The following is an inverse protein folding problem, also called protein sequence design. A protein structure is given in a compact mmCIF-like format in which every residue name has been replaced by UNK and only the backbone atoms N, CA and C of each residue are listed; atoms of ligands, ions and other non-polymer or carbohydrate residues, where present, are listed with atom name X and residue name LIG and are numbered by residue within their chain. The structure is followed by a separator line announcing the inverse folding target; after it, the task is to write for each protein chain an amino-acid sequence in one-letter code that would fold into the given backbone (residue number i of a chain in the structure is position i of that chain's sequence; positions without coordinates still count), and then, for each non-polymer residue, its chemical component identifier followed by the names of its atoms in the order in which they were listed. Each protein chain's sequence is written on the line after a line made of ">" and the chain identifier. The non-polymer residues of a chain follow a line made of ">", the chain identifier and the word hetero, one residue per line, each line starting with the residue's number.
data_IF_086051905620
#
_entry.id   IF_086051905620
#
_cell.length_a   1.000
_cell.length_b   1.000
_cell.length_c   1.000
_cell.angle_alpha   90.00
_cell.angle_beta   90.00
_cell.angle_gamma   90.00
#
_symmetry.space_group_name_H-M   'P 1'
#
loop_
_entity.id
_entity.type
_entity.pdbx_description
1 polymer ?
#
# COMPACT_ATOMS: atom_id res chain seq x y z
N UNK A 1 0.30 17.33 27.03
CA UNK A 1 -0.66 17.51 25.34
C UNK A 1 -0.58 16.37 24.99
N UNK A 2 -1.87 15.63 24.85
CA UNK A 2 -2.35 14.83 24.42
C UNK A 2 -2.31 14.09 22.56
N UNK A 3 -1.59 13.54 22.39
CA UNK A 3 -0.50 12.93 21.11
C UNK A 3 -1.32 11.78 20.91
N UNK A 4 -2.11 11.10 21.11
CA UNK A 4 -2.90 9.76 20.62
C UNK A 4 -3.94 9.96 19.24
N UNK A 5 -3.74 8.95 18.48
CA UNK A 5 -4.82 9.38 17.62
C UNK A 5 -4.80 8.09 16.70
N UNK A 6 -5.78 7.97 15.80
CA UNK A 6 -6.67 7.24 15.29
C UNK A 6 -6.62 7.23 13.75
N UNK A 7 -5.14 6.22 12.79
CA UNK A 7 -5.20 7.03 11.33
C UNK A 7 -5.31 6.05 10.42
N UNK A 8 -6.76 5.43 9.74
CA UNK A 8 -7.33 4.52 9.44
C UNK A 8 -7.00 4.65 7.33
N UNK A 9 -6.23 3.80 7.43
CA UNK A 9 -6.28 3.82 5.67
C UNK A 9 -7.25 2.65 5.25
N UNK A 10 -8.13 3.01 4.67
CA UNK A 10 -9.26 2.01 3.77
C UNK A 10 -9.14 1.94 1.97
N UNK A 11 -9.71 0.95 1.38
CA UNK A 11 -10.06 0.78 -0.02
C UNK A 11 -9.87 -0.86 -0.02
N UNK A 12 -10.23 -0.71 -1.53
CA UNK A 12 -9.92 -2.45 -1.71
C UNK A 12 -9.17 -3.52 -1.73
N UNK A 13 -9.06 -4.68 -1.99
CA UNK A 13 -7.74 -5.04 -2.39
C UNK A 13 -6.86 -4.58 -3.50
N UNK A 14 -5.89 -4.74 -3.45
CA UNK A 14 -4.67 -4.48 -4.70
C UNK A 14 -4.61 -3.06 -4.30
N UNK A 15 -4.68 -2.07 -3.40
CA UNK A 15 -4.74 -0.77 -3.13
C UNK A 15 -3.34 -0.20 -2.75
N UNK A 16 -2.78 -1.02 -2.01
CA UNK A 16 -1.46 -0.87 -1.54
C UNK A 16 -1.95 -0.77 -0.15
N UNK A 17 -2.63 -1.22 0.38
CA UNK A 17 -3.07 -0.19 2.12
C UNK A 17 -2.11 -1.09 2.89
N UNK A 18 -1.48 -2.01 2.81
CA UNK A 18 -0.19 -2.17 3.48
C UNK A 18 1.09 -1.59 3.63
N UNK A 19 1.25 -1.34 1.82
CA UNK A 19 2.58 -0.46 1.58
C UNK A 19 2.49 0.50 2.31
N UNK A 20 1.47 1.38 2.55
CA UNK A 20 0.75 2.80 2.67
C UNK A 20 1.11 2.70 4.22
N UNK A 21 0.63 1.76 4.87
CA UNK A 21 0.74 1.63 6.42
C UNK A 21 2.33 1.41 7.01
N UNK A 22 3.25 0.61 6.21
CA UNK A 22 4.53 0.48 6.24
C UNK A 22 5.36 1.46 6.01
N UNK A 23 4.82 1.95 4.77
CA UNK A 23 5.80 3.80 4.80
C UNK A 23 5.18 4.71 5.74
N UNK A 24 3.89 4.72 6.41
CA UNK A 24 3.75 5.35 7.32
C UNK A 24 4.48 5.22 8.47
N UNK A 25 4.82 3.57 8.83
CA UNK A 25 5.46 3.09 10.22
C UNK A 25 7.03 3.32 9.93
N UNK A 26 7.59 3.24 8.71
CA UNK A 26 8.92 3.88 8.42
C UNK A 26 9.30 5.51 8.57
N UNK A 27 8.37 6.21 8.86
CA UNK A 27 8.46 7.20 9.14
C UNK A 27 8.88 7.41 9.87
N UNK A 28 7.66 7.22 11.06
CA UNK A 28 7.65 7.18 12.58
C UNK A 28 9.61 6.45 13.10
N UNK A 29 9.18 5.62 12.41
CA UNK A 29 10.86 4.52 12.58
C UNK A 29 11.91 6.17 12.51
N UNK A 30 12.16 6.62 11.35
CA UNK A 30 12.97 7.76 11.40
C UNK A 30 13.09 8.86 12.42
N UNK A 31 11.77 9.44 12.87
CA UNK A 31 11.61 10.12 13.75
C UNK A 31 11.88 9.39 15.43
N UNK A 32 12.48 7.84 15.45
CA UNK A 32 12.92 7.95 16.97
C UNK A 32 11.97 7.07 17.38
N UNK A 33 10.73 7.26 16.64
CA UNK A 33 9.40 6.18 17.63
C UNK A 33 9.64 4.72 17.51
N UNK A 34 8.86 3.87 18.63
CA UNK A 34 9.16 2.60 19.12
C UNK A 34 7.53 2.50 18.17
N UNK A 35 7.65 0.87 17.44
CA UNK A 35 6.61 0.42 16.43
C UNK A 35 6.19 -0.82 16.69
N UNK A 36 5.16 -0.79 16.83
CA UNK A 36 4.61 -2.64 16.93
C UNK A 36 4.00 -2.95 15.73
N UNK A 37 4.03 -3.78 15.17
CA UNK A 37 3.20 -3.89 13.80
C UNK A 37 2.30 -5.33 14.04
N UNK A 38 0.89 -5.18 14.73
CA UNK A 38 -0.31 -6.18 14.40
C UNK A 38 -0.16 -6.80 13.26
N UNK A 39 -0.46 -8.06 12.97
CA UNK A 39 -1.11 -8.41 11.69
C UNK A 39 -1.82 -9.81 12.33
N UNK A 40 -3.09 -10.49 11.34
CA UNK A 40 -3.88 -11.09 11.52
C UNK A 40 -3.13 -12.51 11.05
N UNK A 41 -3.16 -13.39 12.48
CA UNK A 41 -2.67 -14.67 12.15
C UNK A 41 -2.95 -15.93 11.34
N UNK A 42 -4.41 -15.67 10.62
CA UNK A 42 -4.80 -16.69 9.56
C UNK A 42 -4.18 -16.12 8.34
N UNK A 43 -3.89 -14.85 7.77
CA UNK A 43 -3.71 -14.12 6.69
C UNK A 43 -1.83 -14.66 6.73
N UNK A 44 -1.68 -16.03 5.78
CA UNK A 44 -0.28 -16.38 6.00
C UNK A 44 0.33 -16.09 4.47
N UNK A 45 -1.06 -15.39 3.99
CA UNK A 45 -0.25 -14.90 2.19
C UNK A 45 1.02 -14.01 2.20
N UNK A 46 1.38 -13.53 2.94
CA UNK A 46 2.65 -12.90 2.98
C UNK A 46 3.93 -13.35 3.66
N UNK A 47 4.03 -14.61 4.11
CA UNK A 47 4.50 -15.10 4.69
C UNK A 47 5.39 -15.59 3.46
N UNK A 48 4.44 -16.30 2.54
CA UNK A 48 5.22 -16.97 1.36
C UNK A 48 6.30 -16.20 0.28
N UNK A 49 6.28 -14.60 0.47
CA UNK A 49 6.87 -13.87 -0.81
C UNK A 49 8.03 -13.24 -0.26
N UNK A 50 8.09 -12.78 1.24
CA UNK A 50 8.98 -12.35 2.06
C UNK A 50 10.14 -12.60 1.66
N UNK A 51 10.73 -14.06 1.11
CA UNK A 51 12.46 -14.49 1.08
C UNK A 51 12.98 -13.09 0.94
N UNK A 52 13.97 -12.57 1.21
CA UNK A 52 14.92 -11.72 1.25
C UNK A 52 14.66 -10.37 0.83
N UNK A 53 13.85 -9.43 1.27
CA UNK A 53 14.09 -7.60 1.16
C UNK A 53 15.68 -7.60 2.86
N UNK A 54 16.31 -7.03 2.10
CA UNK A 54 17.55 -6.51 2.84
C UNK A 54 17.30 -5.01 4.11
N UNK A 55 15.82 -4.99 3.82
CA UNK A 55 15.27 -4.25 4.95
C UNK A 55 14.96 -4.75 6.56
N UNK A 56 15.09 -6.04 6.70
CA UNK A 56 14.74 -7.18 8.07
C UNK A 56 15.32 -6.19 9.06
N UNK A 57 15.81 -5.79 9.08
CA UNK A 57 16.57 -4.37 10.71
C UNK A 57 15.81 -4.16 10.92
N UNK A 58 14.86 -3.46 10.64
CA UNK A 58 14.21 -2.25 11.39
C UNK A 58 12.62 -2.12 11.96
N UNK A 59 12.15 -3.98 11.27
CA UNK A 59 10.23 -4.17 12.06
C UNK A 59 10.85 -5.54 13.24
N UNK A 60 11.61 -5.33 14.17
CA UNK A 60 11.70 -6.13 15.20
C UNK A 60 10.71 -7.00 15.84
N UNK A 61 9.81 -6.12 16.11
CA UNK A 61 8.14 -6.41 16.89
C UNK A 61 6.78 -6.55 16.45
N UNK A 62 6.96 -7.74 15.52
CA UNK A 62 5.49 -8.10 15.29
C UNK A 62 4.94 -9.10 15.72
N UNK A 63 3.78 -8.72 15.39
CA UNK A 63 2.67 -10.53 16.46
C UNK A 63 1.91 -10.44 15.32
N UNK A 64 1.50 -12.05 15.37
CA UNK A 64 0.65 -12.20 14.25
C UNK A 64 -0.69 -13.12 15.25
N UNK A 65 -1.76 -12.56 15.14
CA UNK A 65 -2.75 -13.04 16.36
C UNK A 65 -3.57 -13.40 15.76
N UNK A 66 -5.01 -13.48 16.45
CA UNK A 66 -6.25 -14.17 15.87
C UNK A 66 -7.10 -12.75 16.37
N UNK A 67 -7.19 -12.02 17.94
CA UNK A 67 -7.74 -11.05 18.80
C UNK A 67 -6.67 -10.39 18.80
N UNK A 68 -6.61 -8.70 19.00
CA UNK A 68 -5.91 -7.71 19.21
C UNK A 68 -5.34 -8.14 20.95
N UNK A 69 -6.76 -8.79 21.21
CA UNK A 69 -6.48 -8.66 23.19
C UNK A 69 -5.66 -10.02 23.56
N UNK A 70 -5.21 -10.64 22.42
CA UNK A 70 -3.91 -11.37 22.26
C UNK A 70 -2.40 -11.38 22.98
N UNK A 71 -2.67 -9.61 22.84
CA UNK A 71 -1.03 -8.72 22.61
C UNK A 71 -0.85 -8.63 24.26
N UNK A 72 -2.09 -8.45 24.60
CA UNK A 72 -2.08 -8.04 26.14
C UNK A 72 -1.56 -6.59 26.44
N UNK A 73 -0.61 -6.57 27.65
CA UNK A 73 -0.05 -5.06 27.84
C UNK A 73 1.61 -4.76 26.67
N UNK A 74 2.02 -5.62 26.01
CA UNK A 74 3.05 -5.48 25.33
C UNK A 74 2.73 -4.56 24.09
N UNK A 75 1.42 -4.16 23.66
CA UNK A 75 1.55 -2.91 22.93
C UNK A 75 1.85 -1.33 24.46
N UNK A 76 2.00 -1.52 25.63
CA UNK A 76 2.05 -0.09 26.03
C UNK A 76 3.50 0.11 26.06
N UNK A 77 4.62 -0.31 25.65
CA UNK A 77 5.93 0.16 25.40
C UNK A 77 6.50 0.33 24.36
N UNK A 78 5.46 0.71 22.90
CA UNK A 78 5.81 1.53 21.88
C UNK A 78 4.42 2.89 21.80
N UNK A 79 5.22 3.32 21.06
CA UNK A 79 4.97 4.66 20.56
C UNK A 79 3.93 4.80 19.92
N UNK A 80 3.84 3.99 18.57
CA UNK A 80 3.50 3.42 17.47
C UNK A 80 2.40 2.00 17.35
N UNK A 81 1.27 1.87 17.08
CA UNK A 81 0.57 0.69 17.06
C UNK A 81 0.21 0.33 15.32
N UNK A 82 1.03 -0.39 14.47
CA UNK A 82 0.03 -0.65 13.44
C UNK A 82 -0.41 -1.74 13.32
N UNK A 83 -1.76 -1.67 12.96
CA UNK A 83 -2.62 -3.24 12.51
C UNK A 83 -3.02 -3.12 11.27
N UNK A 84 -2.98 -4.34 10.59
CA UNK A 84 -2.74 -4.38 9.28
C UNK A 84 -4.02 -5.82 9.29
N UNK A 85 -4.62 -5.50 8.11
CA UNK A 85 -6.05 -6.35 8.01
C UNK A 85 -6.99 -6.34 8.92
N UNK A 86 -6.82 -5.01 9.47
CA UNK A 86 -8.01 -4.57 10.77
C UNK A 86 -9.67 -5.29 10.82
N UNK A 87 -10.28 -5.43 9.45
CA UNK A 87 -11.36 -6.12 9.45
C UNK A 87 -11.47 -7.28 10.16
N UNK A 88 -10.55 -8.13 10.46
CA UNK A 88 -10.46 -9.47 11.09
C UNK A 88 -11.23 -9.33 12.63
N UNK A 89 -10.54 -8.21 13.48
CA UNK A 89 -10.51 -8.15 14.85
C UNK A 89 -11.48 -7.43 15.24
N UNK A 90 -12.64 -8.64 15.99
CA UNK A 90 -13.85 -8.19 16.54
C UNK A 90 -13.35 -6.91 17.16
N UNK A 91 -12.76 -6.96 18.31
CA UNK A 91 -12.16 -6.07 19.63
C UNK A 91 -11.61 -4.78 18.91
N UNK A 92 -11.82 -4.83 17.13
CA UNK A 92 -10.75 -3.42 16.66
C UNK A 92 -11.24 -1.98 17.49
N UNK A 93 -12.42 -1.91 17.71
CA UNK A 93 -12.62 -0.58 18.13
C UNK A 93 -12.06 0.08 19.16
N UNK A 94 -12.75 -1.02 20.15
CA UNK A 94 -11.74 -1.21 21.38
C UNK A 94 -10.76 -0.59 21.58
N UNK A 95 -9.91 -1.66 21.35
CA UNK A 95 -8.29 -1.64 21.08
C UNK A 95 -7.92 -0.27 20.68
N UNK A 96 -8.34 0.12 19.62
CA UNK A 96 -8.11 1.50 19.13
C UNK A 96 -8.08 2.77 19.97
N UNK A 97 -9.51 2.67 20.43
CA UNK A 97 -9.77 3.98 21.19
C UNK A 97 -8.84 3.81 22.55
N UNK A 98 -8.45 2.56 23.04
CA UNK A 98 -7.96 2.33 24.81
C UNK A 98 -6.27 2.92 24.17
N UNK A 99 -6.19 2.68 23.01
CA UNK A 99 -4.67 2.87 22.79
C UNK A 99 -4.59 4.20 22.54
N UNK A 100 -5.48 4.88 22.20
CA UNK A 100 -5.05 6.22 21.22
C UNK A 100 -5.02 7.15 22.32
N UNK A 101 -6.78 6.76 24.01
CA UNK A 101 -6.61 7.52 25.06
C UNK A 101 -5.42 7.50 25.67
N UNK A 102 -4.67 6.47 25.60
CA UNK A 102 -3.63 6.01 26.41
C UNK A 102 -1.99 6.79 25.98
N UNK A 103 -2.03 7.39 24.75
CA UNK A 103 -1.33 8.24 23.84
C UNK A 103 -0.82 8.01 22.65
N UNK A 104 -1.48 6.57 22.68
CA UNK A 104 -0.11 6.05 21.27
C UNK A 104 -0.79 6.32 19.48
N UNK A 105 -0.27 6.63 18.97
CA UNK A 105 -0.24 6.58 17.79
C UNK A 105 -0.82 5.10 16.87
N UNK A 106 -2.38 4.99 17.17
CA UNK A 106 -2.67 4.10 16.03
C UNK A 106 -2.87 4.15 14.77
N UNK A 107 -2.28 3.11 13.84
CA UNK A 107 -2.24 3.14 12.56
C UNK A 107 -2.94 1.97 12.12
N UNK A 108 -4.61 1.90 11.33
CA UNK A 108 -5.57 0.68 10.99
C UNK A 108 -5.38 0.75 9.43
N UNK A 109 -4.87 -0.07 8.71
CA UNK A 109 -5.10 -0.48 7.10
C UNK A 109 -6.27 -1.97 7.32
N UNK A 110 -7.17 -1.65 6.50
CA UNK A 110 -8.46 -2.34 6.30
C UNK A 110 -9.21 -2.18 5.11
N UNK A 111 -9.96 -3.48 5.01
CA UNK A 111 -10.92 -3.30 4.17
C UNK A 111 -11.99 -2.57 4.73
N UNK A 112 -12.70 -1.71 3.82
CA UNK A 112 -14.03 -1.16 4.17
C UNK A 112 -15.24 -1.86 4.11
N UNK A 113 -15.13 -2.79 2.89
CA UNK A 113 -16.10 -3.39 2.37
C UNK A 113 -15.74 -4.77 1.86
N UNK A 114 -16.69 -5.62 2.18
CA UNK A 114 -16.42 -7.19 1.55
C UNK A 114 -16.52 -7.18 -0.32
N UNK A 115 -16.90 -8.48 -0.19
CA UNK A 115 -16.59 -8.61 -2.17
C UNK A 115 -18.51 -7.93 -1.89
N UNK A 116 -19.16 -8.00 -0.97
CA UNK A 116 -20.69 -7.69 -1.31
C UNK A 116 -20.71 -6.28 -1.49
N UNK A 117 -19.63 -5.45 -0.68
CA UNK A 117 -19.90 -4.34 -0.11
C UNK A 117 -20.66 -3.95 0.79
N UNK A 118 -20.70 -5.14 1.73
CA UNK A 118 -21.08 -4.90 3.43
C UNK A 118 -20.05 -4.69 3.80
N UNK A 119 -20.28 -3.83 5.20
CA UNK A 119 -19.10 -3.05 6.50
C UNK A 119 -18.40 -4.54 6.45
N UNK A 120 -16.84 -4.47 6.61
CA UNK A 120 -15.86 -6.07 7.13
C UNK A 120 -15.93 -5.50 8.01
N UNK A 121 -15.93 -6.59 9.32
CA UNK A 121 -16.29 -6.40 10.49
C UNK A 121 -16.25 -4.92 11.08
N UNK A 122 -16.08 -4.58 12.29
CA UNK A 122 -16.16 -2.96 12.67
C UNK A 122 -15.49 -1.72 12.01
N UNK A 123 -14.76 -1.58 10.95
CA UNK A 123 -13.85 -0.96 10.42
C UNK A 123 -14.85 0.21 9.73
N UNK A 124 -15.98 -0.15 9.37
CA UNK A 124 -16.85 1.38 9.40
C UNK A 124 -17.19 1.64 10.80
N UNK A 125 -17.19 1.00 12.21
CA UNK A 125 -17.59 1.71 13.26
C UNK A 125 -16.19 2.42 14.04
N UNK A 126 -15.28 1.84 12.99
CA UNK A 126 -13.67 2.75 13.55
C UNK A 126 -13.87 4.33 13.26
N UNK A 127 -14.65 4.66 11.81
CA UNK A 127 -14.09 5.83 11.60
C UNK A 127 -14.64 6.77 12.33
N UNK A 128 -15.80 6.78 12.72
CA UNK A 128 -16.31 8.20 13.74
C UNK A 128 -15.56 8.63 14.98
N UNK A 129 -14.03 7.53 15.41
CA UNK A 129 -12.89 7.52 16.00
C UNK A 129 -11.92 8.03 15.60
N UNK A 130 -12.02 7.90 14.33
CA UNK A 130 -10.50 8.44 13.24
C UNK A 130 -10.47 10.43 12.95
N UNK A 131 -8.91 10.44 13.52
CA UNK A 131 -8.58 12.18 13.09
C UNK A 131 -8.15 11.84 11.39
N UNK A 132 -7.71 10.79 10.76
CA UNK A 132 -7.73 10.83 9.70
C UNK A 132 -8.41 9.38 8.91
N UNK A 133 -8.92 9.50 8.11
CA UNK A 133 -9.12 8.54 7.28
C UNK A 133 -8.78 8.28 5.62
N UNK A 134 -8.25 7.87 5.31
CA UNK A 134 -7.37 7.40 3.65
C UNK A 134 -8.56 6.67 3.00
N UNK A 135 -8.65 6.47 1.91
CA UNK A 135 -9.49 5.36 1.23
C UNK A 135 -8.77 5.26 -0.18
N UNK A 136 -8.32 4.70 -0.37
CA UNK A 136 -7.22 4.04 -1.83
C UNK A 136 -7.55 3.50 -2.46
N UNK A 137 -7.50 3.72 -3.47
CA UNK A 137 -8.13 3.55 -4.89
C UNK A 137 -7.08 2.36 -5.43
N UNK A 138 -7.28 1.22 -6.04
CA UNK A 138 -7.07 0.15 -6.60
C UNK A 138 -6.63 0.53 -8.31
N UNK A 139 -6.35 -0.14 -9.37
CA UNK A 139 -6.95 0.18 -10.56
C UNK A 139 -7.52 -0.99 -11.15
N UNK A 140 -8.35 -0.59 -11.79
CA UNK A 140 -9.64 -1.80 -12.06
C UNK A 140 -9.57 -2.99 -12.71
N UNK A 141 -9.10 -4.01 -12.25
CA UNK A 141 -8.72 -5.28 -13.24
C UNK A 141 -9.68 -5.97 -14.39
N UNK A 142 -10.49 -5.13 -14.52
CA UNK A 142 -11.80 -5.68 -15.76
C UNK A 142 -11.92 -4.48 -16.90
N UNK A 143 -11.02 -3.17 -16.69
CA UNK A 143 -11.72 -2.35 -17.93
C UNK A 143 -10.21 -1.46 -17.37
N UNK A 144 -9.30 -1.51 -16.95
CA UNK A 144 -7.58 -1.01 -16.66
C UNK A 144 -7.58 0.23 -17.07
N UNK A 145 -8.90 1.23 -17.13
CA UNK A 145 -8.75 2.34 -16.95
C UNK A 145 -9.31 3.45 -16.00
N UNK A 146 -9.99 2.42 -15.32
CA UNK A 146 -10.76 3.44 -14.24
C UNK A 146 -9.96 3.18 -12.83
N UNK A 147 -9.86 3.90 -11.80
CA UNK A 147 -10.00 3.83 -10.49
C UNK A 147 -11.13 2.47 -9.72
N UNK A 148 -10.53 1.75 -9.47
CA UNK A 148 -10.98 0.52 -8.38
C UNK A 148 -11.20 1.02 -6.74
N UNK A 149 -12.59 0.87 -6.24
CA UNK A 149 -12.93 1.17 -5.00
C UNK A 149 -13.14 -0.33 -4.74
N UNK A 150 -13.79 -1.11 -5.37
CA UNK A 150 -14.56 -2.29 -4.84
C UNK A 150 -13.81 -3.43 -4.81
N UNK A 151 -13.56 -4.50 -3.92
CA UNK A 151 -13.24 -5.79 -4.44
C UNK A 151 -14.27 -6.79 -5.11
N UNK A 152 -13.87 -7.26 -5.54
CA UNK A 152 -15.03 -8.47 -6.49
C UNK A 152 -14.39 -9.97 -6.14
N UNK A 153 -14.99 -10.87 -5.63
CA UNK A 153 -14.93 -12.66 -5.85
C UNK A 153 -15.21 -12.95 -6.80
N UNK A 154 -14.03 -13.61 -7.32
CA UNK A 154 -14.16 -14.29 -8.85
C UNK A 154 -14.62 -16.12 -8.65
N UNK A 155 -14.13 -16.94 -7.33
CA UNK A 155 -14.68 -17.79 -7.49
C UNK A 155 -16.33 -18.15 -6.53
N UNK A 156 -16.66 -19.36 -6.70
CA UNK A 156 -17.85 -19.35 -5.84
C UNK A 156 -18.06 -20.00 -4.77
N UNK A 157 -17.88 -19.32 -3.64
CA UNK A 157 -17.76 -19.10 -2.71
C UNK A 157 -18.68 -17.92 -1.60
N UNK A 158 -19.50 -18.43 -1.22
CA UNK A 158 -19.99 -17.60 0.29
C UNK A 158 -19.50 -16.82 1.14
N UNK A 159 -18.61 -17.82 1.84
CA UNK A 159 -18.40 -17.26 3.30
C UNK A 159 -17.27 -15.63 3.33
N UNK A 160 -17.70 -14.99 4.39
CA UNK A 160 -17.59 -13.83 4.20
C UNK A 160 -15.61 -13.78 4.60
N UNK A 161 -15.19 -14.26 5.16
CA UNK A 161 -13.93 -14.29 5.48
C UNK A 161 -13.39 -15.69 4.63
N UNK A 162 -12.65 -15.16 3.81
CA UNK A 162 -12.36 -16.57 2.82
C UNK A 162 -10.79 -15.72 2.31
N UNK A 163 -9.68 -16.17 2.66
CA UNK A 163 -8.38 -15.88 2.68
C UNK A 163 -7.97 -16.25 1.56
N UNK A 164 -7.79 -15.22 0.19
CA UNK A 164 -7.26 -16.03 -1.15
C UNK A 164 -6.43 -14.31 -1.83
N UNK A 165 -5.62 -14.13 -2.89
CA UNK A 165 -5.12 -13.08 -3.52
C UNK A 165 -5.80 -13.06 -4.51
N UNK A 166 -4.99 -12.52 -5.44
CA UNK A 166 -5.57 -12.19 -7.02
C UNK A 166 -6.07 -13.40 -8.08
N UNK A 167 -5.91 -14.57 -6.99
CA UNK A 167 -6.76 -16.04 -7.67
C UNK A 167 -7.70 -15.63 -7.53
N UNK A 168 -8.69 -15.58 -6.40
CA UNK A 168 -9.75 -15.62 -5.61
C UNK A 168 -10.77 -13.98 -5.84
N UNK A 169 -9.95 -12.84 -5.92
CA UNK A 169 -10.37 -11.46 -6.19
C UNK A 169 -9.96 -10.70 -7.12
N UNK A 170 -10.58 -9.33 -7.18
CA UNK A 170 -10.41 -8.87 -8.56
C UNK A 170 -10.72 -7.42 -7.61
N UNK A 171 -9.75 -6.30 -8.05
CA UNK A 171 -10.41 -4.54 -8.32
C UNK A 171 -11.42 -3.97 -8.84
N UNK A 172 -12.33 -3.92 -9.05
CA UNK A 172 -13.35 -3.35 -9.27
C UNK A 172 -13.70 -2.08 -9.38
N UNK A 173 -13.59 -1.21 -10.70
CA UNK A 173 -14.68 0.15 -10.72
C UNK A 173 -16.18 -0.12 -10.74
N UNK A 174 -16.91 1.13 -10.47
CA UNK A 174 -18.47 0.96 -10.33
C UNK A 174 -18.70 -0.28 -11.05
N UNK A 175 -19.22 0.48 -12.55
CA UNK A 175 -19.62 0.14 -13.57
C UNK A 175 -19.37 -1.59 -13.65
N UNK A 176 -17.69 -1.59 -13.72
CA UNK A 176 -17.16 -3.49 -13.58
C UNK A 176 -17.90 -4.48 -12.44
N UNK A 177 -18.20 -3.64 -11.18
CA UNK A 177 -18.46 -4.46 -10.29
C UNK A 177 -19.54 -5.25 -10.28
N UNK A 178 -20.78 -4.55 -11.04
CA UNK A 178 -22.33 -4.68 -11.81
C UNK A 178 -22.32 -5.60 -12.63
N UNK A 179 -21.10 -5.97 -13.35
CA UNK A 179 -21.29 -6.54 -14.91
C UNK A 179 -21.46 -8.13 -14.86
N UNK A 180 -22.33 -8.52 -15.18
CA UNK A 180 -22.63 -10.02 -14.84
C UNK A 180 -21.07 -11.13 -15.26
N UNK A 181 -20.53 -10.85 -16.42
CA UNK A 181 -19.35 -11.58 -16.97
C UNK A 181 -18.16 -11.10 -15.71
N UNK A 182 -17.71 -12.06 -15.35
CA UNK A 182 -16.65 -12.03 -14.40
C UNK A 182 -15.17 -12.18 -15.51
N UNK A 183 -14.09 -12.00 -15.60
CA UNK A 183 -13.11 -12.38 -16.50
C UNK A 183 -13.09 -13.94 -16.02
N UNK A 184 -12.66 -14.67 -16.69
CA UNK A 184 -12.46 -16.13 -16.68
C UNK A 184 -10.94 -16.48 -15.69
N UNK A 185 -10.49 -17.03 -15.37
CA UNK A 185 -9.29 -17.57 -14.59
C UNK A 185 -8.04 -17.36 -15.34
N UNK A 186 -8.07 -17.88 -16.19
CA UNK A 186 -6.81 -17.93 -17.62
C UNK A 186 -6.79 -16.36 -18.09
N UNK A 187 -7.57 -15.38 -18.28
CA UNK A 187 -8.23 -13.93 -18.17
C UNK A 187 -6.85 -13.24 -17.01
N UNK A 188 -7.21 -13.71 -16.66
CA UNK A 188 -6.80 -12.93 -14.82
C UNK A 188 -5.09 -13.47 -14.59
N UNK A 189 -4.57 -14.63 -15.14
CA UNK A 189 -3.64 -15.28 -15.09
C UNK A 189 -2.97 -14.55 -16.42
N UNK A 190 -2.87 -14.65 -16.96
CA UNK A 190 -2.60 -13.65 -18.91
C UNK A 190 -2.17 -12.10 -17.90
N UNK A 191 -3.16 -11.50 -17.41
CA UNK A 191 -2.75 -10.22 -16.95
C UNK A 191 -2.01 -9.99 -16.16
N UNK A 192 -1.87 -11.38 -14.97
CA UNK A 192 -0.85 -10.91 -13.76
C UNK A 192 0.39 -11.33 -14.31
N UNK A 193 0.28 -11.88 -15.19
CA UNK A 193 1.91 -12.20 -16.08
C UNK A 193 2.12 -11.08 -17.07
N UNK A 194 1.36 -10.22 -17.40
CA UNK A 194 1.07 -8.74 -18.21
C UNK A 194 2.00 -7.57 -17.53
N UNK A 195 1.52 -8.44 -16.34
CA UNK A 195 1.91 -6.77 -14.77
C UNK A 195 3.39 -7.01 -14.41
N UNK A 196 3.64 -8.58 -14.39
CA UNK A 196 4.77 -8.53 -13.77
C UNK A 196 5.94 -8.43 -14.80
N UNK A 197 5.86 -8.62 -16.34
CA UNK A 197 6.53 -8.23 -17.07
C UNK A 197 6.88 -6.85 -17.35
N UNK A 198 5.87 -5.82 -17.04
CA UNK A 198 5.42 -4.57 -16.96
C UNK A 198 6.43 -4.46 -16.04
N UNK A 199 6.28 -4.86 -14.44
CA UNK A 199 7.48 -4.25 -13.58
C UNK A 199 9.13 -5.03 -13.68
N UNK A 200 9.18 -5.99 -14.62
CA UNK A 200 10.23 -6.59 -14.53
C UNK A 200 11.07 -5.33 -15.36
N UNK A 201 10.81 -4.68 -16.57
CA UNK A 201 11.18 -3.83 -17.45
C UNK A 201 11.41 -2.31 -17.00
N UNK A 202 10.52 -2.05 -15.57
CA UNK A 202 10.57 -0.94 -14.98
C UNK A 202 11.77 -1.02 -13.85
N UNK A 203 12.11 -2.26 -12.77
CA UNK A 203 13.01 -2.94 -12.01
C UNK A 203 14.46 -3.04 -12.57
N UNK A 204 14.39 -3.00 -14.20
CA UNK A 204 16.16 -3.77 -15.04
C UNK A 204 16.48 -2.59 -15.23
N UNK A 205 16.13 -1.30 -15.55
CA UNK A 205 16.45 -0.09 -14.99
C UNK A 205 17.72 0.18 -13.84
N UNK A 206 17.25 -0.21 -12.99
CA UNK A 206 18.05 0.10 -11.73
C UNK A 206 19.39 -0.32 -11.64
N UNK A 207 20.03 -1.16 -12.51
CA UNK A 207 20.84 -1.68 -12.02
C UNK A 207 21.68 -2.01 -13.68
N UNK A 208 22.62 -0.63 -14.14
CA UNK A 208 23.85 -0.60 -14.90
C UNK A 208 24.34 0.82 -14.45
N UNK A 209 24.92 0.87 -13.41
CA UNK A 209 26.55 1.41 -13.22
C UNK A 209 27.41 0.73 -12.81
N UNK A 210 27.85 -0.37 -13.82
CA UNK A 210 29.37 -0.92 -13.45
C UNK A 210 30.49 0.31 -13.99
N UNK A 211 31.21 0.89 -12.63
CA UNK A 211 31.99 1.75 -13.07
C UNK A 211 33.22 0.89 -13.36
N UNK A 212 34.27 0.84 -14.82
CA UNK A 212 35.43 0.26 -14.99
C UNK A 212 36.15 0.57 -14.46
N UNK A 213 37.30 -0.05 -13.28
CA UNK A 213 38.04 0.72 -12.86
C UNK A 213 39.53 1.35 -13.06
N UNK A 214 39.51 2.27 -13.64
CA UNK A 214 40.55 3.05 -14.42
C UNK A 214 41.88 2.76 -13.49
N UNK A 215 43.07 2.21 -14.15
CA UNK A 215 44.34 1.85 -13.33
C UNK A 215 45.00 3.31 -13.64
N UNK A 216 45.55 3.93 -11.97
CA UNK A 216 46.45 4.47 -11.63
C UNK A 216 47.47 3.53 -10.69
N UNK A 217 48.59 3.90 -11.10
CA UNK A 217 49.83 3.34 -10.41
C UNK A 217 50.11 3.98 -9.72
N UNK A 218 50.89 3.32 -8.08
CA UNK A 218 51.13 3.78 -7.37
C UNK A 218 52.20 4.80 -7.52
N UNK A 219 53.00 5.64 -6.58
CA UNK A 219 54.27 6.21 -6.32
C UNK A 219 53.63 6.74 -4.67
N UNK A 220 55.24 6.24 -3.87
CA UNK A 220 54.93 6.38 -2.26
C UNK A 220 55.01 7.76 -1.98
N UNK A 221 54.69 8.08 -0.58
CA UNK A 221 55.19 8.35 0.73
C UNK A 221 54.75 9.56 1.66
N UNK A 222 55.08 9.71 2.95
CA UNK A 222 55.35 10.74 3.85
C UNK A 222 53.68 11.14 4.60
N UNK A 223 54.00 10.29 6.03
CA UNK A 223 53.90 11.10 7.05
C UNK A 223 53.67 11.84 7.60
N UNK A 224 52.87 11.94 9.20
CA UNK A 224 52.66 12.97 10.12
C UNK A 224 51.58 14.51 9.45
N UNK A 225 50.75 14.76 10.68
CA UNK A 225 50.80 14.45 12.18
C UNK A 225 49.39 15.99 12.26
N UNK A 226 48.76 15.37 13.52
CA UNK A 226 48.42 16.67 14.29
C UNK A 226 46.93 17.51 14.26
N UNK A 227 46.05 17.29 15.02
CA UNK A 227 45.17 18.48 15.25
C UNK A 227 45.49 19.53 15.85
N UNK A 228 45.16 20.56 16.30
CA UNK A 228 43.47 20.80 16.48
C UNK A 228 42.74 22.40 16.14
N UNK A 229 41.65 22.66 16.40
CA UNK A 229 40.32 23.37 15.98
C UNK A 229 41.26 24.87 16.87
N UNK A 230 41.07 26.36 16.98
CA UNK A 230 39.48 26.76 17.61
C UNK A 230 38.85 27.43 16.79
N UNK A 231 37.59 27.63 17.45
CA UNK A 231 36.45 29.04 17.76
C UNK A 231 36.72 30.45 16.65
N UNK A 232 35.05 31.06 16.74
CA UNK A 232 34.25 31.66 17.17
C UNK A 232 33.63 32.08 16.57
N UNK A 233 32.50 33.18 17.15
CA UNK A 233 31.15 33.36 16.90
C UNK A 233 30.74 34.60 15.98
N UNK A 234 29.55 35.27 16.02
CA UNK A 234 28.48 35.93 15.45
C UNK A 234 27.71 35.88 14.41
N UNK A 235 26.20 36.32 14.38
CA UNK A 235 25.22 36.54 15.17
C UNK A 235 23.96 36.51 14.73
N UNK A 236 22.85 36.83 15.31
CA UNK A 236 21.58 36.74 15.21
C UNK A 236 21.21 37.18 14.06
N UNK A 237 19.46 37.49 13.59
CA UNK A 237 18.48 37.88 12.81
C UNK A 237 17.57 36.88 12.05
N UNK A 238 16.47 36.88 13.05
CA UNK A 238 14.94 37.09 12.11
C UNK A 238 14.20 38.15 12.22
N UNK A 239 13.33 38.02 10.97
CA UNK A 239 13.40 37.96 9.75
C UNK A 239 12.79 38.81 8.82
N UNK A 240 12.70 38.91 7.84
CA UNK A 240 10.81 39.41 7.09
C UNK A 240 10.13 38.69 6.02
N UNK A 241 9.10 38.39 6.36
CA UNK A 241 7.64 37.99 5.85
C UNK A 241 7.48 38.33 4.12
N UNK A 242 7.48 37.11 3.25
CA UNK A 242 7.23 37.56 1.69
C UNK A 242 6.43 36.04 1.19
N UNK A 243 5.35 36.44 0.88
CA UNK A 243 4.51 35.83 0.40
C UNK A 243 4.82 35.44 -1.31
N UNK A 244 5.07 34.08 -1.63
CA UNK A 244 5.55 34.19 -2.84
C UNK A 244 4.43 32.94 -3.49
N UNK A 245 4.17 32.82 -5.29
CA UNK A 245 2.84 32.16 -5.38
C UNK A 245 3.43 30.79 -6.19
N UNK A 246 2.54 29.69 -5.21
CA UNK A 246 2.91 28.31 -5.67
C UNK A 246 3.03 27.50 -7.20
N UNK A 247 4.33 27.07 -7.07
CA UNK A 247 4.48 27.17 -9.10
C UNK A 247 3.61 26.11 -9.97
N UNK A 248 2.92 24.85 -9.28
CA UNK A 248 1.75 24.57 -10.30
C UNK A 248 0.62 25.07 -10.90
N UNK A 249 1.23 25.76 -12.16
CA UNK A 249 0.04 25.96 -13.04
C UNK A 249 0.34 25.16 -13.95
N UNK A 250 -0.57 24.40 -14.51
CA UNK A 250 -0.89 23.68 -16.06
C UNK A 250 0.20 22.70 -16.67
N UNK A 251 0.33 21.57 -16.41
CA UNK A 251 0.63 20.15 -17.35
C UNK A 251 -0.49 19.65 -17.59
N UNK A 252 -1.29 20.58 -19.33
CA UNK A 252 -2.06 19.90 -20.10
C UNK A 252 -1.49 18.15 -20.38
N UNK A 253 -1.73 17.22 -20.02
CA UNK A 253 -1.49 15.76 -20.48
C UNK A 253 -2.47 15.68 -21.94
N UNK A 254 -1.99 15.68 -22.97
CA UNK A 254 -2.83 15.29 -24.08
C UNK A 254 -3.07 13.99 -24.04
N UNK A 255 -4.87 13.47 -24.81
CA UNK A 255 -4.97 12.26 -24.27
C UNK A 255 -4.04 11.51 -25.64
N UNK A 256 -3.74 9.94 -25.10
CA UNK A 256 -2.73 9.45 -26.50
C UNK A 256 -3.83 8.90 -27.61
N UNK A 257 -3.29 8.98 -28.79
CA UNK A 257 -3.61 8.69 -30.22
C UNK A 257 -4.58 7.83 -30.23
N UNK A 258 -6.02 7.43 -30.67
CA UNK A 258 -7.33 6.68 -31.61
C UNK A 258 -6.12 5.28 -32.53
N UNK A 259 -6.63 4.32 -31.88
CA UNK A 259 -6.20 3.22 -32.32
C UNK A 259 -7.55 3.09 -33.14
N UNK A 260 -7.20 2.60 -34.68
CA UNK A 260 -7.76 2.99 -35.76
C UNK A 260 -8.32 1.70 -35.34
N UNK A 261 -10.18 1.67 -35.51
CA UNK A 261 -11.10 0.58 -35.84
C UNK A 261 -10.67 -0.02 -36.99
N UNK A 262 -10.87 -1.10 -37.34
CA UNK A 262 -10.49 -2.66 -37.98
C UNK A 262 -11.99 -2.76 -38.60
N UNK A 263 -12.38 -2.16 -39.18
CA UNK A 263 -14.10 -1.96 -40.50
C UNK A 263 -13.85 -3.63 -40.64
N UNK A 264 -15.02 -4.37 -40.16
CA UNK A 264 -15.41 -5.64 -40.73
C UNK A 264 -16.71 -5.33 -41.45
N UNK A 265 -16.71 -5.81 -42.81
CA UNK A 265 -17.26 -5.81 -44.30
C UNK A 265 -16.72 -6.70 -44.92
N UNK A 266 -17.27 -8.21 -44.77
CA UNK A 266 -18.82 -8.26 -45.87
C UNK A 266 -19.57 -9.73 -45.09
N UNK A 267 -21.02 -9.85 -44.81
CA UNK A 267 -21.43 -10.31 -46.00
C UNK A 267 -21.31 -11.68 -46.65
N UNK A 268 -21.92 -12.74 -46.53
CA UNK A 268 -23.35 -12.93 -46.80
C UNK A 268 -23.58 -14.65 -46.89
N UNK A 269 -24.99 -15.49 -46.55
CA UNK A 269 -25.27 -16.75 -46.80
C UNK A 269 -25.27 -17.42 -45.59
N UNK A 270 -26.53 -18.32 -45.66
CA UNK A 270 -27.90 -18.77 -46.10
C UNK A 270 -28.53 -19.01 -45.08
N UNK A 271 -29.85 -18.78 -45.32
CA UNK A 271 -30.83 -19.60 -44.64
C UNK A 271 -31.39 -21.08 -44.59
N UNK A 272 -32.08 -21.90 -43.34
CA UNK A 272 -33.07 -22.37 -43.60
C UNK A 272 -33.79 -22.70 -41.76
N UNK A 273 -34.92 -21.94 -41.53
CA UNK A 273 -35.73 -22.98 -41.47
C UNK A 273 -35.78 -24.42 -40.61
N UNK A 274 -36.77 -23.97 -39.38
CA UNK A 274 -37.61 -24.95 -39.03
C UNK A 274 -38.62 -24.46 -37.59
N UNK A 275 -39.98 -24.50 -37.99
CA UNK A 275 -40.45 -24.08 -36.87
C UNK A 275 -40.72 -24.29 -35.09
#
# INVERSE_FOLDING_TARGET
>A
MFRGRIELIIGPMFAGKTTELMRRVKREIHARHSCFVIKYAKDTRYDVHNVASHDQVTLRAQAAVSELAEVRDTWQKFDVLAIDEGQFFADLVGFCNTAADAGKIVMVSALDGDYRRKSFGHVCELVPYCESVDKLSAVCMMCHEKPACFTRRTVSEERQELIGGADMYIATCRGCFTRQQLPSNAEIRLQQMAIKEVERSYVGVATKQETTPEKLAGGPAAEVGESPSPAAPIGGGTPPSAAGPSPYRNLHIAPPAKLHRLDAVTAERSATAFT
#
